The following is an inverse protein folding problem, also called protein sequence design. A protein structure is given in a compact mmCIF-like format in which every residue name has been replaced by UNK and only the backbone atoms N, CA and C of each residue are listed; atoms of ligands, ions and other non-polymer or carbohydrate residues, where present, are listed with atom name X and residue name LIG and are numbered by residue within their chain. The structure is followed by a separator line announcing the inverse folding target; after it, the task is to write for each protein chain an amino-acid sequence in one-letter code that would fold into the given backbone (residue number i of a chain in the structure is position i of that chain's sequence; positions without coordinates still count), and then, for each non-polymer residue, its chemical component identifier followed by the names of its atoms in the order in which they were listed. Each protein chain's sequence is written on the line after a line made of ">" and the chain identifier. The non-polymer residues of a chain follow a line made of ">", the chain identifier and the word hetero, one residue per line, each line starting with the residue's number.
data_IF_764987520015
#
_entry.id   IF_764987520015
#
_cell.length_a   1.000
_cell.length_b   1.000
_cell.length_c   1.000
_cell.angle_alpha   90.00
_cell.angle_beta   90.00
_cell.angle_gamma   90.00
#
_symmetry.space_group_name_H-M   'P 1'
#
loop_
_entity.id
_entity.type
_entity.pdbx_description
1 polymer ?
#
# COMPACT_ATOMS: atom_id res chain seq x y z
N UNK A 1 -16.14 18.17 -11.45
CA UNK A 1 -15.02 17.57 -11.08
C UNK A 1 -13.92 18.31 -11.55
N UNK A 2 -13.82 18.12 -13.09
CA UNK A 2 -12.63 19.53 -14.09
C UNK A 2 -12.71 20.69 -13.35
N UNK A 3 -13.44 21.65 -13.49
CA UNK A 3 -13.43 22.73 -12.71
C UNK A 3 -12.77 22.82 -11.18
N UNK A 4 -13.51 21.87 -10.61
CA UNK A 4 -12.99 21.54 -9.29
C UNK A 4 -11.13 21.41 -9.20
N UNK A 5 -10.79 20.31 -10.00
CA UNK A 5 -9.45 20.23 -10.29
C UNK A 5 -8.79 21.04 -11.11
N UNK A 6 -9.03 22.12 -11.50
CA UNK A 6 -8.69 22.89 -12.53
C UNK A 6 -8.32 24.23 -10.98
N UNK A 7 -9.15 24.40 -10.31
CA UNK A 7 -9.00 25.46 -9.34
C UNK A 7 -7.97 24.97 -7.95
N UNK A 8 -7.56 23.39 -8.13
CA UNK A 8 -6.83 23.24 -6.88
C UNK A 8 -5.15 23.32 -8.02
N UNK A 9 -5.51 22.28 -8.74
CA UNK A 9 -4.06 22.23 -9.21
C UNK A 9 -3.67 23.21 -10.84
N UNK A 10 -4.34 23.92 -10.86
CA UNK A 10 -4.28 25.23 -12.05
C UNK A 10 -4.32 24.41 -13.33
N UNK A 11 -5.24 23.08 -13.10
CA UNK A 11 -5.25 23.06 -15.07
C UNK A 11 -6.47 21.48 -14.61
N UNK A 12 -7.66 21.55 -15.62
CA UNK A 12 -8.56 20.41 -15.16
C UNK A 12 -8.07 19.11 -15.44
N UNK A 13 -7.11 18.70 -15.70
CA UNK A 13 -6.67 17.37 -15.65
C UNK A 13 -5.15 17.21 -15.06
N UNK A 14 -4.63 18.54 -14.39
CA UNK A 14 -3.50 18.08 -13.62
C UNK A 14 -3.79 17.03 -12.09
N UNK A 15 -2.89 16.07 -12.23
CA UNK A 15 -3.54 15.10 -10.73
C UNK A 15 -2.48 16.04 -9.66
N UNK A 16 -2.84 15.18 -8.22
CA UNK A 16 -1.38 15.46 -7.60
C UNK A 16 -0.40 15.02 -7.72
N UNK A 17 -0.15 13.66 -8.68
CA UNK A 17 1.64 12.83 -9.18
C UNK A 17 1.55 13.82 -10.32
N UNK A 18 1.19 14.29 -10.74
CA UNK A 18 2.01 15.39 -12.16
C UNK A 18 2.31 16.70 -11.49
N UNK A 19 1.77 17.11 -10.27
CA UNK A 19 2.42 18.38 -9.53
C UNK A 19 4.25 18.12 -9.51
N UNK A 20 5.25 18.86 -9.88
CA UNK A 20 6.10 19.02 -9.79
C UNK A 20 6.32 20.00 -8.63
N UNK A 21 6.04 19.68 -7.49
CA UNK A 21 6.46 20.66 -6.52
C UNK A 21 7.11 19.54 -5.33
N UNK A 22 8.49 20.07 -4.99
CA UNK A 22 9.42 19.53 -4.40
C UNK A 22 8.76 18.45 -3.46
N UNK A 23 8.23 16.88 -3.74
CA UNK A 23 7.52 16.11 -3.06
C UNK A 23 8.03 16.06 -1.60
N UNK A 24 7.32 16.18 -0.75
CA UNK A 24 8.09 15.22 0.55
C UNK A 24 8.73 13.90 0.33
N UNK A 25 9.72 13.44 0.33
CA UNK A 25 10.44 12.40 -0.72
C UNK A 25 9.97 11.07 0.40
N UNK A 26 8.77 11.21 0.09
CA UNK A 26 8.40 9.61 -0.30
C UNK A 26 9.67 9.09 -1.67
N UNK A 27 10.60 8.90 -1.31
CA UNK A 27 10.73 7.65 -2.41
C UNK A 27 10.89 6.32 -2.86
N UNK A 28 9.90 6.81 -3.81
CA UNK A 28 9.62 5.77 -4.32
C UNK A 28 10.49 5.80 -5.35
N UNK A 29 11.56 5.14 -4.77
CA UNK A 29 12.33 4.58 -5.74
C UNK A 29 11.78 3.63 -7.19
N UNK A 30 11.82 4.75 -8.30
CA UNK A 30 11.43 4.72 -9.36
C UNK A 30 12.84 3.55 -9.35
N UNK A 31 13.11 2.21 -9.34
CA UNK A 31 14.18 1.54 -9.81
C UNK A 31 14.17 1.58 -11.26
N UNK A 32 15.52 1.72 -11.31
CA UNK A 32 16.05 2.76 -12.91
C UNK A 32 14.94 2.29 -14.06
N UNK A 33 14.01 3.01 -14.20
CA UNK A 33 13.29 2.71 -15.76
C UNK A 33 14.13 1.70 -16.69
N UNK A 34 13.82 0.30 -16.65
CA UNK A 34 13.78 -0.13 -18.05
C UNK A 34 13.32 1.05 -18.63
N UNK A 35 13.88 1.07 -20.06
CA UNK A 35 13.39 2.40 -20.61
C UNK A 35 12.32 2.56 -21.09
N UNK A 36 11.15 3.72 -20.34
CA UNK A 36 9.68 3.42 -20.75
C UNK A 36 9.85 3.85 -22.28
N UNK A 37 8.80 3.98 -23.29
CA UNK A 37 8.32 3.86 -24.75
C UNK A 37 8.45 5.01 -24.39
N UNK A 38 8.93 6.23 -24.22
CA UNK A 38 9.45 8.13 -24.04
C UNK A 38 8.13 8.48 -25.08
N UNK A 39 7.00 9.05 -24.60
CA UNK A 39 6.03 9.80 -25.46
C UNK A 39 6.64 11.07 -25.66
N UNK A 40 7.15 10.89 -26.73
CA UNK A 40 7.52 12.59 -27.47
C UNK A 40 5.83 13.49 -27.51
N UNK A 41 5.00 12.92 -27.52
CA UNK A 41 3.65 13.45 -27.37
C UNK A 41 3.01 14.14 -26.20
N UNK A 42 3.14 15.58 -25.75
CA UNK A 42 2.44 15.83 -24.41
C UNK A 42 1.01 15.15 -24.31
N UNK A 43 0.29 14.77 -25.37
CA UNK A 43 -1.10 14.01 -24.67
C UNK A 43 -1.32 12.40 -24.43
N UNK A 44 -0.30 11.92 -24.80
CA UNK A 44 0.07 10.35 -24.49
C UNK A 44 0.82 10.54 -22.96
N UNK A 45 1.15 11.51 -22.65
CA UNK A 45 1.87 11.64 -21.11
C UNK A 45 0.66 12.14 -20.33
N UNK A 46 0.08 12.61 -20.66
CA UNK A 46 -1.33 13.13 -19.70
C UNK A 46 -2.31 11.79 -19.84
N UNK A 47 -2.67 10.91 -20.74
CA UNK A 47 -3.34 9.72 -20.73
C UNK A 47 -2.55 8.68 -19.85
N UNK A 48 -1.49 8.27 -20.21
CA UNK A 48 -0.43 7.26 -19.79
C UNK A 48 0.40 8.26 -18.74
N UNK A 49 0.39 8.65 -17.58
CA UNK A 49 1.35 9.40 -16.65
C UNK A 49 2.29 8.41 -16.12
N UNK A 50 2.39 6.97 -16.02
CA UNK A 50 3.30 6.26 -16.07
C UNK A 50 4.18 5.55 -17.31
N UNK A 51 3.67 6.32 -18.30
CA UNK A 51 4.40 5.12 -19.85
C UNK A 51 3.55 4.05 -19.82
N UNK A 52 4.38 3.29 -20.66
CA UNK A 52 3.79 1.92 -21.25
C UNK A 52 4.93 1.14 -20.81
N UNK A 53 5.00 0.64 -20.09
CA UNK A 53 5.77 -0.14 -19.82
C UNK A 53 5.23 -1.82 -19.60
N UNK A 54 5.85 -2.48 -20.55
CA UNK A 54 5.01 -3.84 -21.43
C UNK A 54 5.51 -5.21 -20.08
N UNK A 55 6.74 -4.99 -19.81
CA UNK A 55 7.52 -5.79 -18.86
C UNK A 55 6.19 -5.77 -17.79
N UNK A 56 6.33 -4.59 -16.93
CA UNK A 56 5.97 -4.47 -15.98
C UNK A 56 4.22 -4.81 -16.20
N UNK A 57 3.33 -4.18 -16.83
CA UNK A 57 1.61 -4.90 -17.26
C UNK A 57 2.15 -6.41 -17.24
N UNK A 58 2.82 -7.11 -17.95
CA UNK A 58 2.65 -8.59 -18.11
C UNK A 58 2.99 -9.22 -16.54
N UNK A 59 4.06 -9.05 -15.77
CA UNK A 59 4.30 -9.37 -14.55
C UNK A 59 3.55 -8.68 -13.29
N UNK A 60 3.13 -7.93 -13.44
CA UNK A 60 1.49 -7.42 -11.84
C UNK A 60 0.60 -8.12 -12.71
N UNK A 61 0.37 -8.61 -14.14
CA UNK A 61 -1.39 -8.98 -14.81
C UNK A 61 -1.13 -10.56 -14.07
N UNK A 62 0.53 -11.00 -14.30
CA UNK A 62 0.40 -12.40 -13.92
C UNK A 62 0.60 -12.49 -12.23
N UNK A 63 1.01 -11.66 -11.62
CA UNK A 63 1.16 -11.85 -10.37
C UNK A 63 -0.01 -11.84 -9.69
N UNK A 64 -0.41 -10.55 -9.49
CA UNK A 64 -1.43 -9.85 -9.20
C UNK A 64 -3.07 -10.35 -9.65
N UNK A 65 -2.87 -10.94 -10.54
CA UNK A 65 -4.19 -11.63 -11.15
C UNK A 65 -4.67 -12.76 -11.62
N UNK A 66 -3.62 -13.18 -12.40
CA UNK A 66 -3.73 -14.87 -13.22
C UNK A 66 -3.20 -15.50 -11.78
N UNK A 67 -2.02 -15.35 -11.16
CA UNK A 67 -1.90 -16.32 -10.51
C UNK A 67 -2.54 -16.25 -8.68
N UNK A 68 -2.74 -15.23 -8.71
CA UNK A 68 -3.79 -14.48 -7.48
C UNK A 68 -4.80 -15.46 -7.28
N UNK A 69 -5.54 -15.06 -8.48
CA UNK A 69 -7.05 -15.39 -8.86
C UNK A 69 -7.30 -16.71 -9.47
N UNK A 70 -6.02 -17.84 -9.55
CA UNK A 70 -5.67 -19.05 -10.21
C UNK A 70 -7.09 -19.39 -10.32
N UNK A 71 -7.67 -19.73 -9.82
CA UNK A 71 -8.90 -20.75 -9.77
C UNK A 71 -10.28 -19.96 -10.49
N UNK A 72 -10.34 -18.19 -10.01
CA UNK A 72 -10.72 -17.63 -10.90
C UNK A 72 -10.77 -17.02 -12.19
N UNK A 73 -9.32 -16.93 -12.41
CA UNK A 73 -9.16 -17.02 -14.06
C UNK A 73 -8.89 -18.20 -14.77
N UNK A 74 -8.86 -19.29 -14.37
CA UNK A 74 -8.95 -20.72 -15.20
C UNK A 74 -10.86 -20.58 -15.26
N UNK A 75 -11.48 -20.67 -14.51
CA UNK A 75 -13.14 -20.79 -15.11
C UNK A 75 -13.57 -19.13 -15.93
N UNK A 76 -12.87 -18.16 -15.36
CA UNK A 76 -13.10 -17.12 -16.28
C UNK A 76 -12.48 -17.21 -18.08
N UNK A 77 -11.09 -17.72 -18.05
CA UNK A 77 -10.88 -18.30 -19.85
C UNK A 77 -11.18 -18.96 -19.81
N UNK A 78 -11.35 -20.33 -19.53
CA UNK A 78 -12.77 -21.68 -20.02
C UNK A 78 -14.38 -21.16 -20.44
N UNK A 79 -14.76 -20.23 -19.33
CA UNK A 79 -15.84 -19.53 -19.94
C UNK A 79 -16.07 -18.52 -21.23
N UNK A 80 -14.94 -18.01 -21.22
CA UNK A 80 -14.70 -16.81 -22.37
C UNK A 80 -14.79 -17.76 -23.84
N UNK A 81 -13.90 -18.87 -23.70
CA UNK A 81 -13.69 -19.70 -25.00
C UNK A 81 -14.98 -19.99 -24.95
N UNK A 82 -15.92 -20.99 -24.38
CA UNK A 82 -17.12 -21.23 -24.29
C UNK A 82 -18.38 -20.39 -24.84
N UNK A 83 -17.99 -18.99 -24.52
CA UNK A 83 -18.92 -18.03 -25.26
C UNK A 83 -17.96 -17.44 -26.56
N UNK A 84 -17.14 -17.40 -26.96
CA UNK A 84 -16.57 -17.02 -28.05
C UNK A 84 -17.57 -18.66 -29.24
N UNK A 85 -17.20 -19.74 -28.48
CA UNK A 85 -17.67 -21.01 -29.48
C UNK A 85 -19.39 -20.49 -29.44
N UNK A 86 -20.24 -20.28 -28.75
CA UNK A 86 -21.41 -20.32 -28.53
C UNK A 86 -21.79 -18.84 -29.38
N UNK A 87 -21.41 -17.57 -29.06
CA UNK A 87 -21.22 -16.42 -29.78
C UNK A 87 -22.14 -16.49 -31.21
N UNK A 88 -21.43 -17.56 -32.28
CA UNK A 88 -22.43 -17.65 -33.17
C UNK A 88 -23.79 -18.37 -33.19
N UNK A 89 -24.27 -18.46 -32.24
CA UNK A 89 -25.72 -19.59 -32.24
C UNK A 89 -26.04 -18.62 -31.11
N UNK A 90 -25.78 -16.86 -30.65
CA UNK A 90 -26.30 -16.01 -29.65
C UNK A 90 -27.25 -15.28 -31.06
N UNK A 91 -28.95 -15.37 -30.70
CA UNK A 91 -29.31 -14.03 -31.75
C UNK A 91 -28.90 -12.73 -31.59
N UNK A 92 -28.96 -11.73 -32.41
CA UNK A 92 -28.58 -10.45 -32.47
C UNK A 92 -28.71 -9.67 -31.44
N UNK A 93 -29.99 -9.87 -30.70
CA UNK A 93 -30.47 -9.28 -29.46
C UNK A 93 -30.12 -9.60 -28.46
N UNK A 94 -29.32 -10.97 -28.29
CA UNK A 94 -28.51 -11.52 -26.87
C UNK A 94 -26.83 -10.50 -27.36
N UNK A 95 -26.30 -10.82 -28.34
CA UNK A 95 -25.41 -10.64 -28.43
C UNK A 95 -25.21 -8.98 -28.34
N UNK A 96 -26.04 -8.05 -28.96
CA UNK A 96 -25.96 -6.63 -28.64
C UNK A 96 -26.23 -6.39 -27.03
N UNK A 97 -26.97 -7.11 -26.39
CA UNK A 97 -27.06 -6.78 -24.89
C UNK A 97 -25.73 -7.19 -24.27
N UNK A 98 -24.78 -8.40 -24.48
CA UNK A 98 -23.87 -9.07 -24.22
C UNK A 98 -22.68 -7.67 -24.51
N UNK A 99 -22.59 -7.24 -25.89
CA UNK A 99 -21.55 -6.03 -25.82
C UNK A 99 -21.46 -4.90 -25.31
N UNK A 100 -23.08 -4.23 -24.75
CA UNK A 100 -23.22 -3.44 -24.21
C UNK A 100 -22.87 -3.27 -22.95
N UNK A 101 -23.09 -4.39 -22.28
CA UNK A 101 -22.69 -4.62 -20.60
C UNK A 101 -21.10 -5.05 -20.67
N UNK A 102 -20.24 -5.76 -21.31
CA UNK A 102 -19.06 -6.71 -21.48
C UNK A 102 -18.08 -5.08 -22.36
N UNK A 103 -18.36 -4.10 -23.26
CA UNK A 103 -17.48 -3.37 -23.82
C UNK A 103 -17.05 -2.57 -22.97
N UNK A 104 -18.11 -1.45 -22.29
CA UNK A 104 -17.31 -0.74 -21.15
C UNK A 104 -16.47 -1.36 -20.27
N UNK A 105 -16.73 -2.30 -19.67
CA UNK A 105 -15.95 -2.96 -18.96
C UNK A 105 -14.65 -3.40 -19.52
N UNK A 106 -14.56 -3.67 -20.40
CA UNK A 106 -13.06 -4.05 -21.06
C UNK A 106 -12.54 -2.60 -21.14
N UNK A 107 -12.67 -1.67 -21.88
CA UNK A 107 -12.26 -0.59 -22.06
C UNK A 107 -11.83 0.26 -20.96
N UNK A 108 -12.89 -0.20 -19.67
CA UNK A 108 -12.08 0.38 -18.52
C UNK A 108 -11.04 -0.63 -17.70
N UNK A 109 -11.12 -2.07 -18.18
CA UNK A 109 -10.12 -2.57 -17.70
C UNK A 109 -8.79 -2.83 -18.82
N UNK A 110 -8.79 -2.46 -19.93
CA UNK A 110 -7.60 -2.38 -21.15
C UNK A 110 -6.91 -1.12 -20.39
N UNK A 111 -7.77 0.20 -20.34
CA UNK A 111 -7.30 1.22 -19.67
C UNK A 111 -6.47 1.23 -18.27
N UNK A 112 -6.99 0.95 -17.41
CA UNK A 112 -6.74 0.32 -15.85
C UNK A 112 -5.23 -0.73 -16.00
N UNK A 113 -5.57 -1.50 -16.55
CA UNK A 113 -4.29 -2.45 -17.45
C UNK A 113 -2.99 -1.67 -17.24
N UNK A 114 -3.19 -0.98 -18.68
CA UNK A 114 -2.34 -0.54 -19.12
C UNK A 114 -1.34 0.77 -18.47
N UNK A 115 -2.47 1.40 -17.63
CA UNK A 115 -2.68 2.69 -16.49
C UNK A 115 -1.29 2.28 -15.45
N UNK A 116 -2.03 1.08 -14.36
CA UNK A 116 -1.53 0.51 -13.22
C UNK A 116 -0.76 -0.34 -13.73
N UNK A 117 -0.34 -1.16 -14.43
CA UNK A 117 0.20 -2.03 -14.42
C UNK A 117 1.29 -2.03 -15.72
N UNK A 118 1.72 -0.66 -16.22
CA UNK A 118 2.99 0.22 -16.51
C UNK A 118 3.62 0.33 -14.78
N UNK A 119 2.82 0.40 -13.68
CA UNK A 119 3.40 1.76 -12.34
C UNK A 119 4.31 0.30 -11.65
N UNK A 120 5.01 0.40 -11.33
CA UNK A 120 6.01 -0.53 -9.91
C UNK A 120 5.74 0.57 -8.55
N UNK A 121 4.70 -0.41 -8.09
CA UNK A 121 3.56 0.30 -6.87
C UNK A 121 4.68 -0.78 -5.46
N UNK A 122 5.10 -0.21 -4.46
CA UNK A 122 5.35 -0.37 -3.30
C UNK A 122 4.91 -0.05 -2.08
N UNK A 123 3.59 -0.36 -1.88
CA UNK A 123 2.60 -0.36 -0.87
C UNK A 123 3.04 -0.93 0.31
N UNK A 124 3.50 -2.01 0.35
CA UNK A 124 3.92 -2.99 1.29
C UNK A 124 5.30 -2.97 1.75
N UNK A 125 5.98 -2.49 2.63
CA UNK A 125 7.52 -2.43 3.01
C UNK A 125 8.19 -4.14 2.33
N UNK A 126 7.70 -5.12 2.20
CA UNK A 126 8.14 -5.85 1.45
C UNK A 126 7.31 -6.00 -0.10
N UNK A 127 8.24 -5.44 -1.03
CA UNK A 127 8.15 -5.35 -2.15
C UNK A 127 7.49 -6.57 -2.87
N UNK A 128 7.82 -7.64 -2.29
CA UNK A 128 7.84 -8.99 -3.01
C UNK A 128 6.78 -9.81 -2.86
N UNK A 129 5.94 -8.93 -1.13
CA UNK A 129 4.99 -9.61 -1.24
C UNK A 129 3.26 -9.03 -1.87
N UNK A 130 2.69 -10.35 -2.33
CA UNK A 130 1.31 -10.43 -3.45
C UNK A 130 0.43 -10.20 -1.90
N UNK A 131 -0.29 -9.49 -1.82
CA UNK A 131 -1.71 -9.31 -1.09
C UNK A 131 -2.81 -8.83 -1.27
N UNK A 132 -4.00 -8.72 -1.01
CA UNK A 132 -5.23 -8.73 -1.25
C UNK A 132 -5.30 -6.70 -1.65
N UNK A 133 -4.32 -6.45 -0.33
CA UNK A 133 -4.16 -4.97 -0.09
C UNK A 133 -3.43 -3.66 -0.62
N UNK A 134 -2.86 -4.51 -1.58
CA UNK A 134 -1.49 -4.08 -2.81
C UNK A 134 -2.25 -2.93 -3.96
N UNK A 135 -2.17 -2.34 -3.87
CA UNK A 135 -3.24 -1.27 -4.95
C UNK A 135 -3.38 -1.75 -6.17
N UNK A 136 -2.84 -2.79 -6.94
CA UNK A 136 -3.28 -3.43 -7.97
C UNK A 136 -4.39 -4.06 -8.47
N UNK A 137 -4.78 -4.60 -7.36
CA UNK A 137 -6.21 -5.44 -7.03
C UNK A 137 -7.15 -4.54 -6.95
N UNK A 138 -6.52 -3.28 -6.38
CA UNK A 138 -7.91 -2.50 -6.28
C UNK A 138 -8.34 -2.04 -7.32
N UNK A 139 -7.56 -1.48 -7.83
CA UNK A 139 -7.30 -0.66 -9.75
C UNK A 139 -7.87 -1.76 -10.57
N UNK A 140 -7.87 -3.19 -10.39
CA UNK A 140 -8.05 -4.04 -11.35
C UNK A 140 -9.66 -4.73 -10.75
N UNK A 141 -9.93 -4.04 -9.77
CA UNK A 141 -11.33 -4.95 -9.94
C UNK A 141 -12.46 -4.91 -10.77
N UNK A 142 -12.28 -4.17 -12.01
CA UNK A 142 -13.54 -4.01 -12.78
C UNK A 142 -12.91 -4.92 -13.66
N UNK A 143 -11.60 -5.68 -13.48
CA UNK A 143 -11.12 -6.88 -14.75
C UNK A 143 -12.03 -7.81 -13.71
N UNK A 144 -11.96 -8.30 -12.38
CA UNK A 144 -12.21 -9.38 -11.70
C UNK A 144 -14.25 -9.16 -12.07
N UNK A 145 -14.79 -7.89 -12.10
CA UNK A 145 -15.97 -8.50 -12.21
C UNK A 145 -15.95 -8.80 -13.64
N UNK A 146 -15.89 -8.10 -14.22
CA UNK A 146 -16.00 -8.68 -15.85
C UNK A 146 -15.75 -10.27 -15.94
N UNK A 147 -14.70 -10.79 -15.40
CA UNK A 147 -14.15 -12.17 -14.95
C UNK A 147 -15.45 -12.94 -14.40
N UNK A 148 -16.33 -12.52 -13.60
CA UNK A 148 -17.25 -13.65 -12.98
C UNK A 148 -18.28 -13.89 -14.16
N UNK A 149 -18.60 -12.36 -15.30
CA UNK A 149 -19.61 -13.06 -16.16
C UNK A 149 -18.81 -14.51 -16.67
N UNK A 150 -17.72 -14.47 -16.95
CA UNK A 150 -17.53 -15.85 -18.04
C UNK A 150 -17.49 -16.62 -16.79
N UNK A 151 -16.74 -16.68 -15.39
CA UNK A 151 -16.98 -17.98 -14.78
C UNK A 151 -18.37 -18.43 -14.30
N UNK A 152 -19.46 -17.86 -14.29
CA UNK A 152 -21.13 -17.73 -14.29
C UNK A 152 -21.43 -18.69 -15.01
N UNK A 153 -20.59 -18.13 -16.94
CA UNK A 153 -21.18 -18.69 -18.09
C UNK A 153 -20.44 -20.42 -18.45
N UNK A 154 -19.43 -20.98 -17.92
CA UNK A 154 -18.36 -21.79 -17.93
C UNK A 154 -19.10 -22.83 -16.71
N UNK A 155 -19.89 -22.32 -15.42
CA UNK A 155 -20.43 -23.12 -14.56
C UNK A 155 -21.52 -23.11 -15.40
N UNK A 156 -22.60 -23.01 -15.86
CA UNK A 156 -24.06 -23.09 -16.50
C UNK A 156 -23.67 -24.06 -17.99
N UNK A 157 -22.69 -23.23 -18.77
CA UNK A 157 -22.25 -24.03 -20.21
C UNK A 157 -21.90 -25.89 -20.40
N UNK A 158 -20.89 -25.61 -18.91
CA UNK A 158 -20.30 -27.50 -18.17
C UNK A 158 -21.90 -28.05 -17.84
N UNK A 159 -22.75 -27.50 -17.65
CA UNK A 159 -24.12 -28.52 -16.64
C UNK A 159 -24.94 -28.48 -17.74
N UNK A 160 -25.05 -27.89 -18.52
CA UNK A 160 -26.64 -27.78 -19.12
C UNK A 160 -26.71 -28.83 -19.81
N UNK A 161 -25.99 -29.69 -20.74
CA UNK A 161 -26.11 -31.08 -21.39
C UNK A 161 -26.70 -32.45 -20.47
N UNK A 162 -26.50 -32.07 -19.10
CA UNK A 162 -26.56 -33.30 -17.88
C UNK A 162 -28.33 -33.22 -17.97
N UNK A 163 -28.53 -34.51 -18.19
CA UNK A 163 -29.83 -35.10 -18.06
C UNK A 163 -30.83 -34.59 -16.96
N UNK A 164 -30.69 -34.93 -16.11
CA UNK A 164 -31.31 -34.34 -14.70
C UNK A 164 -30.92 -32.93 -13.99
N UNK A 165 -32.05 -32.37 -13.74
CA UNK A 165 -31.95 -31.02 -13.29
C UNK A 165 -31.31 -30.91 -12.00
N UNK A 166 -31.31 -31.81 -11.08
CA UNK A 166 -30.95 -32.22 -9.93
C UNK A 166 -29.66 -32.66 -9.94
N UNK A 167 -28.70 -33.32 -11.15
CA UNK A 167 -27.38 -33.18 -11.18
C UNK A 167 -26.35 -31.76 -11.20
N UNK A 168 -27.32 -31.05 -12.57
CA UNK A 168 -27.12 -29.36 -12.50
C UNK A 168 -27.05 -28.95 -12.00
N UNK A 169 -28.04 -28.88 -10.32
CA UNK A 169 -28.41 -27.95 -9.38
C UNK A 169 -26.82 -28.34 -8.66
N UNK A 170 -26.29 -29.80 -7.91
CA UNK A 170 -25.79 -30.61 -7.28
C UNK A 170 -24.63 -29.96 -7.67
N UNK A 171 -23.87 -29.56 -8.84
CA UNK A 171 -22.79 -29.48 -9.61
C UNK A 171 -22.62 -27.86 -9.57
N UNK A 172 -23.92 -27.38 -9.61
CA UNK A 172 -23.22 -25.30 -9.64
C UNK A 172 -23.46 -25.15 -7.65
N UNK A 173 -24.37 -25.91 -6.99
CA UNK A 173 -24.51 -25.92 -5.76
C UNK A 173 -22.45 -25.82 -5.15
N UNK A 174 -22.22 -26.78 -5.34
CA UNK A 174 -20.44 -27.16 -5.51
C UNK A 174 -19.66 -26.24 -5.92
N UNK A 175 -19.41 -26.32 -7.32
CA UNK A 175 -18.90 -24.72 -7.57
C UNK A 175 -19.04 -23.57 -7.02
N UNK A 176 -20.50 -23.57 -6.36
CA UNK A 176 -20.69 -22.06 -5.70
C UNK A 176 -20.51 -22.41 -4.42
N UNK A 177 -20.15 -23.12 -3.49
CA UNK A 177 -19.67 -23.46 -2.31
C UNK A 177 -18.33 -23.65 -2.17
N UNK A 178 -17.47 -23.84 -3.42
CA UNK A 178 -15.99 -23.57 -3.41
C UNK A 178 -15.15 -22.31 -3.72
N UNK A 179 -16.51 -21.77 -4.82
CA UNK A 179 -15.98 -20.27 -4.93
C UNK A 179 -15.98 -19.41 -3.53
N UNK A 180 -17.26 -19.34 -2.87
CA UNK A 180 -17.49 -18.93 -1.97
C UNK A 180 -16.52 -18.97 -0.52
N UNK A 181 -15.99 -20.53 -0.57
CA UNK A 181 -15.18 -20.82 0.02
C UNK A 181 -13.63 -20.30 0.07
N UNK A 182 -13.32 -20.21 -1.34
CA UNK A 182 -12.14 -19.71 -1.67
C UNK A 182 -11.83 -18.47 -1.45
N UNK A 183 -12.97 -17.45 -1.83
CA UNK A 183 -12.91 -16.09 -1.83
C UNK A 183 -13.23 -15.63 -0.74
N UNK A 184 -13.51 -16.18 0.51
CA UNK A 184 -14.69 -15.99 1.71
C UNK A 184 -12.67 -16.85 2.47
N UNK A 185 -12.12 -17.53 2.59
CA UNK A 185 -10.96 -18.00 2.96
C UNK A 185 -9.52 -17.21 2.41
N UNK A 186 -9.72 -16.34 1.39
CA UNK A 186 -8.66 -15.52 0.75
C UNK A 186 -9.23 -14.05 1.85
N UNK A 187 -10.07 -14.20 2.00
CA UNK A 187 -10.45 -12.36 2.39
C UNK A 187 -10.71 -12.19 3.97
N UNK A 188 -10.93 -13.45 4.70
CA UNK A 188 -10.73 -13.60 5.87
C UNK A 188 -9.41 -13.87 6.45
N UNK A 189 -8.98 -15.12 6.01
CA UNK A 189 -7.75 -15.34 6.78
C UNK A 189 -6.40 -15.53 5.81
N UNK A 190 -6.27 -14.56 4.74
CA UNK A 190 -5.26 -14.23 3.57
C UNK A 190 -4.22 -13.77 4.88
N UNK A 191 -3.11 -13.86 4.25
CA UNK A 191 -1.56 -13.47 4.78
C UNK A 191 -1.81 -12.29 5.40
N UNK A 192 -1.47 -11.18 6.34
CA UNK A 192 -1.06 -9.65 6.35
C UNK A 192 -2.11 -8.98 6.29
N UNK A 193 -3.08 -9.37 5.59
CA UNK A 193 -4.63 -8.48 5.34
C UNK A 193 -5.62 -8.90 5.38
N UNK A 194 -5.49 -10.32 5.58
CA UNK A 194 -7.04 -10.89 5.97
C UNK A 194 -7.63 -10.12 7.11
N UNK A 195 -8.96 -10.44 7.06
CA UNK A 195 -10.22 -9.20 8.01
C UNK A 195 -9.68 -9.94 9.14
N UNK A 196 -9.54 -11.29 9.61
CA UNK A 196 -8.72 -11.69 11.30
C UNK A 196 -7.49 -11.39 11.60
N UNK A 197 -6.54 -11.02 10.33
CA UNK A 197 -4.95 -10.05 11.04
C UNK A 197 -5.76 -8.81 11.23
N UNK A 198 -6.04 -8.04 10.21
CA UNK A 198 -7.03 -6.97 10.78
C UNK A 198 -7.14 -6.15 11.96
N UNK A 199 -8.07 -6.81 12.42
CA UNK A 199 -8.85 -7.25 14.11
C UNK A 199 -8.02 -7.27 14.75
N UNK A 200 -6.83 -8.48 14.94
CA UNK A 200 -5.95 -8.55 15.95
C UNK A 200 -4.88 -7.13 15.57
N UNK A 201 -4.29 -6.57 14.76
CA UNK A 201 -3.62 -5.23 14.37
C UNK A 201 -5.02 -3.91 15.08
N UNK A 202 -5.39 -3.99 14.89
CA UNK A 202 -6.88 -3.02 15.45
C UNK A 202 -6.41 -2.69 17.02
N UNK A 203 -6.83 -3.87 17.28
CA UNK A 203 -6.52 -3.98 19.14
C UNK A 203 -5.34 -3.89 19.47
N UNK A 204 -4.21 -4.45 18.79
CA UNK A 204 -2.84 -3.99 18.94
C UNK A 204 -2.66 -2.22 19.15
N UNK A 205 -3.10 -1.93 17.95
CA UNK A 205 -2.92 -0.32 17.79
C UNK A 205 -3.42 -0.20 18.85
N UNK A 206 -4.65 -0.20 19.01
CA UNK A 206 -5.88 0.48 20.20
C UNK A 206 -4.87 0.37 21.56
N UNK A 207 -4.21 -0.58 21.95
CA UNK A 207 -3.29 -0.54 23.13
C UNK A 207 -2.01 -0.31 22.91
N UNK A 208 -1.29 0.18 22.14
CA UNK A 208 -0.16 0.81 21.47
C UNK A 208 -0.64 2.44 21.83
N UNK A 209 -1.80 2.85 21.14
CA UNK A 209 -2.32 4.28 21.34
C UNK A 209 -2.37 4.60 22.71
N UNK A 210 -2.98 3.46 23.49
CA UNK A 210 -3.40 4.02 24.78
C UNK A 210 -2.32 4.42 25.66
N UNK A 211 -1.20 3.31 25.64
CA UNK A 211 0.42 2.94 25.94
C UNK A 211 1.15 4.78 25.45
N UNK A 212 0.90 5.24 24.80
CA UNK A 212 1.49 6.34 24.00
C UNK A 212 0.68 7.62 24.79
N UNK A 213 -0.46 7.39 25.16
CA UNK A 213 -1.83 8.39 25.28
C UNK A 213 -1.21 8.35 27.01
N UNK A 214 -0.85 7.55 27.54
CA UNK A 214 -0.43 7.63 29.37
C UNK A 214 0.90 8.31 29.44
N UNK A 215 1.26 8.06 28.36
CA UNK A 215 3.23 8.41 28.70
C UNK A 215 3.38 9.85 28.24
N UNK A 216 2.70 10.18 27.37
CA UNK A 216 2.74 12.25 26.30
C UNK A 216 1.59 12.80 27.04
N UNK A 217 1.88 14.14 27.09
CA UNK A 217 0.79 14.95 27.00
C UNK A 217 0.03 15.58 26.00
N UNK A 218 -1.30 15.82 25.64
CA UNK A 218 -1.88 16.35 24.52
C UNK A 218 -0.94 17.20 23.71
N UNK A 219 0.17 18.52 24.57
CA UNK A 219 0.56 19.24 23.59
C UNK A 219 1.81 18.80 23.27
N UNK A 220 2.31 17.71 23.46
CA UNK A 220 3.10 16.86 23.29
C UNK A 220 3.64 16.44 21.59
N UNK A 221 4.48 16.86 20.78
CA UNK A 221 4.90 16.42 19.60
C UNK A 221 5.35 14.90 19.23
N UNK A 222 4.46 14.27 18.41
CA UNK A 222 5.05 12.69 17.91
C UNK A 222 5.71 12.47 16.76
N UNK A 223 6.78 12.17 16.56
CA UNK A 223 7.35 12.30 15.14
C UNK A 223 6.47 10.96 14.79
N UNK A 224 6.64 10.20 13.71
CA UNK A 224 6.08 8.59 13.71
C UNK A 224 6.34 8.31 12.06
N UNK A 225 6.33 7.18 12.14
CA UNK A 225 6.45 6.36 11.07
C UNK A 225 5.38 6.08 10.33
N UNK A 226 4.47 5.24 10.78
CA UNK A 226 3.12 4.75 10.56
C UNK A 226 1.98 4.73 11.24
N UNK A 227 2.18 5.34 12.41
CA UNK A 227 1.52 5.41 13.59
C UNK A 227 0.68 6.69 13.89
N UNK A 228 0.59 7.28 12.70
CA UNK A 228 -0.26 8.99 12.52
C UNK A 228 -1.70 7.92 12.34
N UNK A 229 -1.62 7.40 12.08
CA UNK A 229 -3.19 7.10 11.96
C UNK A 229 -3.97 6.54 13.00
N UNK A 230 -3.68 6.43 14.29
CA UNK A 230 -4.06 5.90 15.36
C UNK A 230 -3.81 6.74 16.42
N UNK A 231 -2.14 7.79 15.86
CA UNK A 231 -2.44 8.99 17.59
C UNK A 231 -2.90 10.07 16.99
N UNK A 232 -3.31 10.31 15.53
CA UNK A 232 -4.44 11.69 15.52
C UNK A 232 -5.94 11.14 15.50
N UNK A 233 -6.55 12.33 15.63
CA UNK A 233 -5.96 13.65 15.92
C UNK A 233 -6.08 13.85 17.56
N UNK A 234 -5.74 12.84 18.70
CA UNK A 234 -5.45 12.94 19.93
C UNK A 234 -4.21 13.57 20.48
N UNK A 235 -3.03 13.50 19.35
CA UNK A 235 -1.66 14.09 19.37
C UNK A 235 -1.27 15.06 18.38
N UNK A 236 -0.45 15.86 17.95
CA UNK A 236 0.17 16.62 17.59
C UNK A 236 0.98 15.74 17.18
N UNK A 237 1.08 14.73 15.68
CA UNK A 237 2.05 14.06 14.77
C UNK A 237 2.75 14.74 13.32
N UNK A 238 3.69 14.36 13.68
CA UNK A 238 5.00 14.59 12.20
C UNK A 238 5.35 13.15 11.47
N UNK A 239 5.74 13.13 10.43
CA UNK A 239 5.80 12.45 9.62
C UNK A 239 6.05 12.58 8.32
N UNK A 240 7.67 11.69 8.06
CA UNK A 240 8.48 10.58 8.49
C UNK A 240 9.59 11.67 9.37
N UNK A 241 9.93 10.66 10.45
CA UNK A 241 11.28 10.67 10.95
C UNK A 241 12.73 10.52 9.89
N UNK A 242 12.44 10.27 8.69
CA UNK A 242 13.66 9.66 8.01
C UNK A 242 13.90 10.61 7.11
N UNK A 243 12.96 11.62 7.13
CA UNK A 243 12.96 12.93 6.12
C UNK A 243 14.43 14.16 6.59
N UNK A 244 14.76 14.14 5.11
CA UNK A 244 16.19 15.38 5.09
C UNK A 244 15.26 16.92 6.05
N UNK A 245 14.48 16.78 5.70
CA UNK A 245 13.62 18.03 6.38
C UNK A 245 13.21 17.98 7.33
N UNK A 246 12.66 16.58 8.41
CA UNK A 246 12.62 16.64 9.40
C UNK A 246 13.79 16.83 10.09
N UNK A 247 15.32 15.79 9.77
CA UNK A 247 16.52 15.96 10.55
C UNK A 247 16.52 17.37 10.00
N UNK A 248 16.21 18.30 9.41
CA UNK A 248 17.29 19.70 9.63
C UNK A 248 16.11 20.71 10.37
N UNK A 249 14.95 19.75 10.06
CA UNK A 249 14.02 20.78 11.32
C UNK A 249 13.92 20.66 13.24
N UNK A 250 14.97 19.26 13.61
CA UNK A 250 14.61 19.26 14.83
C UNK A 250 15.01 19.57 15.95
N UNK A 251 16.42 20.73 16.07
CA UNK A 251 16.51 21.28 16.53
C UNK A 251 15.57 23.14 16.82
N UNK A 252 15.11 23.01 16.09
CA UNK A 252 13.70 24.15 15.78
C UNK A 252 12.30 23.05 16.40
N UNK A 253 12.48 22.19 16.46
CA UNK A 253 11.21 21.40 16.56
C UNK A 253 11.26 21.15 18.37
N UNK A 254 12.44 20.97 18.62
CA UNK A 254 12.74 20.50 19.79
C UNK A 254 12.64 21.81 20.51
N UNK A 255 12.74 23.34 20.51
CA UNK A 255 13.27 24.46 21.09
C UNK A 255 11.46 25.06 21.09
N UNK A 256 10.89 24.69 19.89
CA UNK A 256 9.62 25.14 20.16
C UNK A 256 8.63 24.78 20.83
N UNK A 257 8.87 23.15 21.19
CA UNK A 257 8.10 22.37 21.87
C UNK A 257 8.36 22.78 23.20
N UNK A 258 9.45 22.79 24.18
CA UNK A 258 10.28 23.32 25.07
C UNK A 258 9.74 24.99 25.24
N UNK A 259 9.35 25.80 24.59
CA UNK A 259 8.70 26.87 24.77
C UNK A 259 7.41 26.67 25.54
N UNK A 260 6.36 26.00 24.36
CA UNK A 260 5.17 26.01 24.75
C UNK A 260 4.90 24.76 26.20
N UNK A 261 6.33 24.59 26.65
CA UNK A 261 6.13 23.57 27.84
C UNK A 261 5.55 21.58 27.46
N UNK A 262 5.96 21.69 26.20
CA UNK A 262 5.57 20.39 25.61
C UNK A 262 6.73 19.40 25.57
N UNK A 263 6.85 18.58 24.78
CA UNK A 263 8.04 17.74 24.20
C UNK A 263 8.10 17.04 23.23
N UNK A 264 9.17 16.96 22.29
CA UNK A 264 9.51 15.99 21.12
C UNK A 264 9.53 14.68 21.46
N UNK A 265 8.80 13.66 20.99
CA UNK A 265 9.21 12.11 20.67
C UNK A 265 8.92 11.60 19.79
N UNK A 266 9.39 10.59 19.41
CA UNK A 266 9.66 10.13 18.38
C UNK A 266 9.17 8.37 18.99
N UNK A 267 7.65 7.74 17.29
CA UNK A 267 7.26 6.70 18.08
C UNK A 267 7.56 5.50 16.27
N UNK A 268 8.13 4.53 16.66
CA UNK A 268 8.86 4.08 15.29
C UNK A 268 9.28 2.53 16.02
N UNK A 269 9.71 2.00 14.96
CA UNK A 269 10.15 0.17 15.45
C UNK A 269 11.35 1.17 16.25
N UNK A 270 11.56 -0.27 17.05
CA UNK A 270 12.86 -0.75 17.80
C UNK A 270 14.01 -1.04 16.86
N UNK A 271 14.62 0.16 17.30
CA UNK A 271 16.22 -0.20 17.01
C UNK A 271 16.85 -0.56 17.46
N UNK A 272 17.79 -1.25 16.56
CA UNK A 272 18.74 -2.00 17.07
C UNK A 272 20.00 -1.41 17.64
N UNK A 273 20.90 -1.80 18.78
CA UNK A 273 21.43 -1.05 19.01
C UNK A 273 22.63 -0.28 18.17
N UNK A 274 23.27 -0.73 17.34
CA UNK A 274 23.88 -0.38 15.91
C UNK A 274 23.79 0.60 15.63
N UNK A 275 22.05 0.66 15.05
CA UNK A 275 21.20 1.44 14.08
C UNK A 275 20.73 3.18 15.39
N UNK A 276 20.47 2.39 16.49
CA UNK A 276 20.00 3.80 17.33
C UNK A 276 21.95 4.50 17.38
N UNK A 277 22.55 3.65 17.69
CA UNK A 277 24.11 4.47 17.80
C UNK A 277 24.72 5.46 16.74
N UNK A 278 24.03 4.63 15.43
CA UNK A 278 24.54 5.59 14.40
C UNK A 278 23.50 6.40 13.90
N UNK A 279 22.53 6.16 14.21
CA UNK A 279 21.74 7.74 14.13
C UNK A 279 21.94 8.84 15.09
N UNK A 280 22.65 8.55 16.69
CA UNK A 280 22.47 9.58 17.69
C UNK A 280 24.37 10.00 16.70
N UNK A 281 25.05 9.12 16.98
CA UNK A 281 26.37 10.00 15.94
C UNK A 281 25.94 11.07 14.24
N UNK A 282 25.43 9.85 13.63
CA UNK A 282 25.12 10.73 12.43
C UNK A 282 24.04 11.81 12.29
N UNK A 283 23.55 11.79 12.81
CA UNK A 283 22.18 12.36 12.84
C UNK A 283 21.35 13.42 13.75
N UNK A 284 22.03 13.03 15.25
CA UNK A 284 21.21 13.99 16.35
C UNK A 284 22.44 14.48 17.09
N UNK A 285 23.75 14.23 17.23
CA UNK A 285 24.69 14.80 18.08
C UNK A 285 25.36 15.96 17.62
N UNK A 286 25.37 16.10 15.69
CA UNK A 286 25.48 17.15 15.34
C UNK A 286 24.34 18.49 15.26
N UNK A 287 23.56 17.58 16.15
CA UNK A 287 22.30 18.97 16.61
C UNK A 287 22.30 19.20 18.25
N UNK A 288 23.57 18.62 18.80
CA UNK A 288 23.33 19.00 20.58
C UNK A 288 22.06 17.80 20.89
N UNK A 289 21.17 17.11 19.90
CA UNK A 289 20.10 16.12 20.12
C UNK A 289 20.68 14.82 20.92
N UNK A 290 19.75 13.97 21.74
CA UNK A 290 19.79 12.50 21.53
C UNK A 290 18.37 11.89 21.67
N UNK A 291 18.45 10.44 21.29
CA UNK A 291 17.24 10.00 21.89
C UNK A 291 17.46 9.15 23.11
N UNK A 292 16.44 9.30 24.26
CA UNK A 292 16.46 8.59 24.93
C UNK A 292 15.31 7.97 25.07
N UNK A 293 15.57 6.37 25.30
CA UNK A 293 14.39 5.63 25.41
C UNK A 293 13.10 5.83 26.19
N UNK A 294 12.18 5.65 26.10
CA UNK A 294 10.60 5.92 27.27
C UNK A 294 10.31 4.10 27.80
N UNK A 295 10.02 3.85 26.55
CA UNK A 295 9.19 2.15 26.60
C UNK A 295 8.59 2.19 25.37
N UNK A 296 9.19 0.45 25.40
CA UNK A 296 8.74 -0.62 24.68
C UNK A 296 7.49 -1.03 24.60
N UNK A 297 7.03 -1.14 23.49
CA UNK A 297 5.43 -1.41 22.82
C UNK A 297 5.73 -2.41 22.11
N UNK A 298 5.28 -3.34 22.47
CA UNK A 298 5.40 -4.66 21.43
C UNK A 298 6.66 -4.25 20.72
N UNK A 299 6.52 -3.98 18.97
CA UNK A 299 7.65 -4.10 18.67
C UNK A 299 8.28 -2.53 17.99
N UNK A 300 7.66 -1.66 18.94
CA UNK A 300 7.49 -0.04 18.85
C UNK A 300 8.35 0.32 20.04
N UNK A 301 8.90 1.34 19.57
CA UNK A 301 9.32 2.12 20.82
C UNK A 301 9.68 3.66 20.87
N UNK A 302 8.85 3.96 22.19
CA UNK A 302 8.51 5.66 22.33
C UNK A 302 10.07 6.46 23.08
N UNK A 303 10.77 6.80 21.93
CA UNK A 303 11.98 7.89 22.23
C UNK A 303 11.84 9.59 22.60
N UNK A 304 11.82 9.80 23.81
CA UNK A 304 12.04 11.07 23.76
C UNK A 304 13.36 11.75 23.55
N UNK A 305 13.40 12.75 22.60
CA UNK A 305 14.03 13.63 21.70
C UNK A 305 14.65 14.94 22.64
N UNK A 306 15.93 14.75 23.35
CA UNK A 306 16.03 16.47 24.20
C UNK A 306 17.46 16.39 23.73
N UNK A 307 17.59 17.48 24.42
CA UNK A 307 19.15 18.48 24.06
C UNK A 307 20.06 17.77 24.94
N UNK A 308 21.32 17.43 24.46
CA UNK A 308 22.44 17.30 25.22
C UNK A 308 23.21 18.08 26.02
N UNK A 309 22.84 18.72 27.01
CA UNK A 309 23.54 19.72 28.05
C UNK A 309 25.20 19.14 28.10
N UNK A 310 25.94 20.28 27.27
CA UNK A 310 27.15 20.01 27.04
C UNK A 310 28.31 19.61 28.16
N UNK A 311 27.95 19.03 29.04
CA UNK A 311 28.94 19.12 30.62
C UNK A 311 28.98 17.70 30.80
N UNK A 312 28.77 16.48 30.47
CA UNK A 312 29.11 15.25 30.29
C UNK A 312 29.95 14.88 29.57
N UNK A 313 31.60 14.27 30.19
CA UNK A 313 32.32 13.50 29.32
C UNK A 313 31.83 12.33 28.76
N UNK A 314 31.17 12.05 27.10
CA UNK A 314 31.09 11.14 27.05
C UNK A 314 31.69 9.62 26.67
N UNK A 315 31.78 9.12 28.51
CA UNK A 315 33.21 8.10 28.83
C UNK A 315 31.88 6.97 27.90
N UNK A 316 32.69 6.35 26.45
CA UNK A 316 32.46 5.04 26.25
C UNK A 316 32.64 5.01 24.57
N UNK A 317 32.82 6.18 24.15
CA UNK A 317 32.88 6.21 22.54
C UNK A 317 34.62 6.99 22.40
N UNK A 318 35.07 5.69 22.56
CA UNK A 318 36.83 6.07 21.67
C UNK A 318 36.62 5.21 20.48
N UNK A 319 37.02 6.30 20.04
CA UNK A 319 37.35 6.00 18.45
C UNK A 319 37.95 5.05 17.98
N UNK A 320 38.09 4.01 18.61
CA UNK A 320 38.90 2.89 18.42
C UNK A 320 37.51 1.62 19.10
N UNK A 321 37.06 1.23 18.24
CA UNK A 321 36.15 0.16 18.17
C UNK A 321 36.71 -1.42 19.70
N UNK A 322 37.08 -0.73 20.67
CA UNK A 322 37.54 -1.70 21.60
C UNK A 322 36.35 -1.26 22.84
N UNK A 323 35.68 -2.55 23.30
CA UNK A 323 35.13 -2.85 23.94
C UNK A 323 36.02 -2.85 25.35
N UNK A 324 36.29 -2.10 26.57
CA UNK A 324 37.04 -2.90 27.72
C UNK A 324 35.86 -2.99 28.50
N UNK A 325 36.16 -3.95 28.93
CA UNK A 325 34.78 -5.01 30.33
C UNK A 325 35.63 -4.59 30.95
N UNK A 326 35.57 -3.88 32.65
CA UNK A 326 35.74 -4.02 33.99
C UNK A 326 34.73 -5.57 34.31
N UNK A 327 35.19 -6.05 35.32
CA UNK A 327 35.57 -7.16 36.15
C UNK A 327 33.92 -6.71 37.12
#
# INVERSE_FOLDING_TARGET
>A
MLLTNNGVYGHPFLTGYTISGDPIPVTVDVTDPDEAIGFSQPFLSRVFPFGIHEKNILNNLLNFHLLFFALWTAFALFGFVLFCIDWRTFSTHKQRRFLRCLWPAFLISLYLLVVYGSWNIHDNPDPSAITIGTSYIRYWLPISVAMTVFVAYAIVRGVQHRSSQTVQQVIMGIWLVAFAYTGGTLTTFGQDEGLAFVYQNVQSFASQRERVLNLTREQDVIIVDRSDKFLFPSRHVLYPLRSKTTYAALPQLVSATEEQGASLYYFGITLPQEDLAFLQSEHLLKHHLRFTPIEEIDQLTLYKIERVENDLPIEGVTKTGEMIFSE
#
